data_IF_955294163554
#
_entry.id   IF_955294163554
#
_cell.length_a   1.000
_cell.length_b   1.000
_cell.length_c   1.000
_cell.angle_alpha   90.00
_cell.angle_beta   90.00
_cell.angle_gamma   90.00
#
_symmetry.space_group_name_H-M   'P 1'
#
loop_
_entity.id
_entity.type
_entity.pdbx_description
1 polymer ?
#
# COMPACT_ATOMS: atom_id res chain seq x y z
N UNK A 1 -78.88 19.68 64.24
CA UNK A 1 -77.27 20.39 65.01
C UNK A 1 -76.15 19.10 64.53
N UNK A 2 -75.64 19.70 63.28
CA UNK A 2 -74.42 19.33 63.09
C UNK A 2 -73.31 19.95 62.38
N UNK A 3 -72.16 20.30 62.33
CA UNK A 3 -71.31 20.76 62.45
C UNK A 3 -70.54 20.47 61.31
N UNK A 4 -70.54 21.05 59.62
CA UNK A 4 -70.05 20.36 58.87
C UNK A 4 -68.34 21.29 59.49
N UNK A 5 -67.11 20.68 59.21
CA UNK A 5 -65.62 20.88 59.04
C UNK A 5 -65.55 20.62 57.68
N UNK A 6 -65.42 21.73 57.30
CA UNK A 6 -64.46 21.92 55.63
C UNK A 6 -63.08 21.73 56.25
N UNK A 7 -62.43 20.74 55.48
CA UNK A 7 -61.21 20.29 55.15
C UNK A 7 -60.19 20.73 54.20
N UNK A 8 -59.33 22.30 53.87
CA UNK A 8 -58.69 22.37 52.65
C UNK A 8 -57.36 21.50 52.77
N UNK A 9 -57.58 21.00 51.15
CA UNK A 9 -57.02 20.57 50.79
C UNK A 9 -55.47 20.97 50.15
N UNK A 10 -54.51 21.19 50.98
CA UNK A 10 -53.29 21.51 50.50
C UNK A 10 -52.39 20.65 49.24
N UNK A 11 -52.41 21.21 48.36
CA UNK A 11 -51.78 20.74 46.94
C UNK A 11 -50.74 21.25 46.75
N UNK A 12 -49.01 20.81 47.31
CA UNK A 12 -48.08 21.26 47.24
C UNK A 12 -47.11 20.82 45.76
N UNK A 13 -47.18 21.28 44.70
CA UNK A 13 -46.84 20.99 43.57
C UNK A 13 -44.88 20.84 43.60
N UNK A 14 -44.64 20.02 43.19
CA UNK A 14 -43.14 20.15 43.76
C UNK A 14 -42.76 19.90 42.42
N UNK A 15 -42.23 21.00 41.56
CA UNK A 15 -41.37 21.36 40.26
C UNK A 15 -40.38 20.67 40.49
N UNK A 16 -39.93 19.10 39.45
CA UNK A 16 -38.83 18.70 39.52
C UNK A 16 -38.02 19.55 38.44
N UNK A 17 -37.24 20.34 38.66
CA UNK A 17 -36.00 20.54 37.58
C UNK A 17 -35.45 19.88 36.96
N UNK A 18 -35.69 19.16 35.51
CA UNK A 18 -34.89 18.15 35.49
C UNK A 18 -33.44 18.89 34.26
N UNK A 19 -32.53 19.91 35.13
CA UNK A 19 -31.47 19.81 34.65
C UNK A 19 -30.72 19.09 33.62
N UNK A 20 -30.89 19.06 32.35
CA UNK A 20 -30.35 18.10 31.54
C UNK A 20 -28.97 18.70 31.04
N UNK A 21 -28.08 17.78 31.34
CA UNK A 21 -26.70 18.37 31.66
C UNK A 21 -26.05 17.78 30.02
N UNK A 22 -26.48 18.70 29.02
CA UNK A 22 -25.60 18.37 27.89
C UNK A 22 -23.97 18.09 28.48
N UNK A 23 -23.59 16.84 28.83
CA UNK A 23 -22.14 16.74 28.44
C UNK A 23 -21.56 16.95 27.27
N UNK A 24 -21.15 18.27 26.36
CA UNK A 24 -20.65 18.53 25.67
C UNK A 24 -19.08 17.64 25.63
N UNK A 25 -19.44 16.38 24.84
CA UNK A 25 -18.76 15.34 24.19
C UNK A 25 -17.43 16.42 23.32
N UNK A 26 -16.34 16.63 23.77
CA UNK A 26 -15.49 17.23 23.14
C UNK A 26 -14.89 15.88 22.42
N UNK A 27 -15.24 15.95 21.13
CA UNK A 27 -14.34 15.13 20.10
C UNK A 27 -12.77 14.89 20.42
N UNK A 28 -12.63 13.99 21.17
CA UNK A 28 -10.95 14.08 21.79
C UNK A 28 -10.63 14.17 19.99
N UNK A 29 -9.35 14.52 19.42
CA UNK A 29 -8.99 14.11 18.32
C UNK A 29 -8.27 12.67 18.51
N UNK A 30 -8.46 12.05 17.71
CA UNK A 30 -8.20 10.60 17.54
C UNK A 30 -6.57 10.39 17.84
N UNK A 31 -6.14 9.46 18.41
CA UNK A 31 -4.55 9.73 18.99
C UNK A 31 -4.12 8.86 17.81
N UNK A 32 -3.01 9.60 17.31
CA UNK A 32 -1.89 9.36 16.67
C UNK A 32 -1.71 8.00 15.88
N UNK A 33 -1.72 7.68 14.43
CA UNK A 33 -1.40 6.54 14.31
C UNK A 33 0.30 6.61 14.00
N UNK A 34 1.08 5.72 14.64
CA UNK A 34 2.47 5.32 15.13
C UNK A 34 2.81 4.22 14.00
N UNK A 35 4.26 4.93 12.80
CA UNK A 35 4.41 3.92 12.18
C UNK A 35 6.24 3.61 12.87
N UNK A 36 6.01 2.30 11.98
CA UNK A 36 8.10 2.18 11.40
C UNK A 36 8.25 2.63 10.02
N UNK A 37 9.04 3.40 9.89
CA UNK A 37 9.74 3.17 8.49
C UNK A 37 11.13 2.07 8.59
N UNK A 38 11.53 1.07 8.28
CA UNK A 38 12.19 0.23 7.67
C UNK A 38 12.93 0.45 6.42
N UNK A 39 14.05 1.09 6.42
CA UNK A 39 14.75 1.23 5.14
C UNK A 39 16.41 1.00 5.42
N UNK A 40 17.45 1.49 4.58
CA UNK A 40 18.33 0.95 4.39
C UNK A 40 19.56 2.06 3.97
N UNK A 41 20.25 1.47 4.05
CA UNK A 41 21.79 2.33 3.39
C UNK A 41 21.82 2.41 1.67
N UNK A 42 20.91 1.12 1.01
CA UNK A 42 21.19 1.01 -0.47
C UNK A 42 20.37 2.46 -1.52
N UNK A 43 20.66 1.93 -3.15
CA UNK A 43 20.35 2.65 -3.67
C UNK A 43 18.80 3.22 -4.04
N UNK A 44 18.18 3.02 -3.26
CA UNK A 44 17.03 3.72 -3.19
C UNK A 44 16.66 4.68 -2.42
N UNK A 45 18.12 4.75 -1.67
CA UNK A 45 18.01 5.58 -0.35
C UNK A 45 16.58 6.46 0.25
N UNK A 46 16.28 5.01 1.06
CA UNK A 46 14.83 5.29 1.76
C UNK A 46 15.15 6.78 3.27
N UNK A 47 16.03 7.17 3.52
CA UNK A 47 16.60 8.21 4.60
C UNK A 47 15.66 9.26 3.86
N UNK A 48 16.43 9.52 2.04
CA UNK A 48 15.71 10.59 1.82
C UNK A 48 14.24 10.80 1.64
N UNK A 49 13.87 9.44 0.86
CA UNK A 49 11.88 9.08 0.73
C UNK A 49 11.70 9.45 2.18
N UNK A 50 12.12 9.35 3.05
CA UNK A 50 11.22 9.66 4.57
C UNK A 50 11.12 10.81 4.52
N UNK A 51 12.43 11.80 4.59
CA UNK A 51 12.32 13.09 4.45
C UNK A 51 11.33 13.51 3.89
N UNK A 52 10.77 12.91 2.63
CA UNK A 52 9.98 13.58 1.59
C UNK A 52 8.50 13.10 2.32
N UNK A 53 8.27 11.88 2.86
CA UNK A 53 6.79 11.76 3.08
C UNK A 53 6.43 11.98 4.48
N UNK A 54 7.52 12.05 5.25
CA UNK A 54 7.39 12.19 6.97
C UNK A 54 6.23 13.44 7.24
N UNK A 55 6.75 14.66 6.37
CA UNK A 55 5.84 16.22 7.04
C UNK A 55 4.04 15.48 6.14
N UNK A 56 4.33 14.47 5.01
CA UNK A 56 2.73 14.55 4.72
C UNK A 56 2.28 13.62 5.75
N UNK A 57 2.95 12.62 6.38
CA UNK A 57 2.37 11.64 6.87
C UNK A 57 1.78 12.62 8.20
N UNK A 58 2.77 13.04 8.71
CA UNK A 58 2.36 14.13 9.76
C UNK A 58 1.14 14.99 9.96
N UNK A 59 0.89 15.76 8.71
CA UNK A 59 -0.17 16.55 8.17
C UNK A 59 -1.63 15.44 7.89
N UNK A 60 -1.75 14.05 8.01
CA UNK A 60 -2.33 13.36 7.90
C UNK A 60 -2.63 12.49 9.24
N UNK A 61 -2.07 12.84 10.41
CA UNK A 61 -2.08 12.62 11.67
C UNK A 61 -1.54 11.22 12.16
N UNK A 62 -0.32 10.99 11.33
CA UNK A 62 0.58 9.72 11.03
C UNK A 62 1.83 10.17 11.44
N UNK A 63 2.45 9.58 12.94
CA UNK A 63 3.95 9.64 13.36
C UNK A 63 4.46 8.74 13.23
N UNK A 64 5.62 9.01 12.97
CA UNK A 64 6.86 7.94 12.56
C UNK A 64 8.10 7.59 12.70
N UNK A 65 8.81 6.87 13.08
CA UNK A 65 10.09 6.92 12.97
C UNK A 65 10.56 6.31 12.12
N UNK A 66 11.91 6.44 11.39
CA UNK A 66 12.79 6.23 10.88
C UNK A 66 13.86 5.35 11.08
N UNK A 67 14.64 3.73 10.86
CA UNK A 67 15.38 3.54 11.42
C UNK A 67 15.60 2.12 10.33
N UNK A 68 17.07 1.66 10.40
CA UNK A 68 17.58 0.60 9.53
C UNK A 68 18.31 -0.50 10.26
N UNK A 69 17.57 -0.44 11.56
CA UNK A 69 17.84 -1.73 12.28
C UNK A 69 16.88 -2.62 12.18
N UNK A 70 17.57 -3.63 11.18
CA UNK A 70 16.51 -4.60 10.59
C UNK A 70 16.33 -5.41 12.43
N UNK A 71 17.29 -5.17 12.89
CA UNK A 71 16.70 -6.07 14.68
C UNK A 71 15.28 -6.40 15.50
N UNK A 72 15.09 -4.57 15.17
CA UNK A 72 13.36 -4.61 15.43
C UNK A 72 12.16 -5.58 15.30
N UNK A 73 12.48 -6.59 14.11
CA UNK A 73 11.71 -7.75 13.97
C UNK A 73 11.71 -8.55 15.36
N UNK A 74 12.54 -8.64 16.10
CA UNK A 74 12.52 -9.02 17.78
C UNK A 74 12.38 -8.57 18.76
N UNK A 75 12.87 -7.01 18.48
CA UNK A 75 12.57 -6.12 19.66
C UNK A 75 11.39 -6.14 19.75
N UNK A 76 11.22 -6.14 21.12
CA UNK A 76 9.47 -6.24 22.03
C UNK A 76 8.83 -4.84 21.86
N UNK A 77 9.91 -3.68 21.29
CA UNK A 77 9.29 -2.15 21.00
C UNK A 77 8.04 -2.12 19.96
N UNK A 78 8.81 -3.39 19.02
CA UNK A 78 7.98 -3.81 17.33
C UNK A 78 6.81 -3.17 18.00
N UNK A 79 6.15 -3.71 18.98
CA UNK A 79 4.40 -3.61 19.81
C UNK A 79 3.85 -2.21 19.80
N UNK A 80 4.84 -1.26 19.88
CA UNK A 80 4.88 0.01 20.10
C UNK A 80 4.43 0.77 18.41
N UNK A 81 4.48 -0.08 17.99
CA UNK A 81 3.95 0.79 16.12
C UNK A 81 2.58 -0.17 15.65
N UNK A 82 1.75 0.83 14.95
CA UNK A 82 0.67 0.32 14.70
C UNK A 82 0.36 -0.43 13.19
N UNK A 83 1.87 -0.06 12.67
CA UNK A 83 2.60 -0.59 11.14
C UNK A 83 3.92 -0.33 10.84
N UNK A 84 4.48 -1.45 9.90
CA UNK A 84 5.87 -1.17 9.76
C UNK A 84 5.81 -0.88 8.24
N UNK A 85 6.46 0.26 7.51
CA UNK A 85 6.58 0.26 6.13
C UNK A 85 7.29 -0.18 5.88
N UNK A 86 7.90 -0.90 5.22
CA UNK A 86 9.06 -1.57 4.64
C UNK A 86 9.71 -0.79 3.35
N UNK A 87 10.67 -0.52 3.30
CA UNK A 87 11.89 0.37 1.90
C UNK A 87 12.86 -0.34 2.14
N UNK A 88 13.31 -1.25 1.58
CA UNK A 88 14.55 -1.49 1.56
C UNK A 88 15.10 -2.71 0.73
N UNK A 89 16.31 -2.99 0.60
CA UNK A 89 16.93 -4.21 -0.15
C UNK A 89 17.57 -5.31 0.53
N UNK A 90 17.36 -5.31 1.74
CA UNK A 90 18.09 -6.19 2.91
C UNK A 90 17.44 -7.91 2.57
N UNK A 91 18.30 -8.75 1.76
CA UNK A 91 17.68 -10.11 1.14
C UNK A 91 17.67 -10.91 2.04
N UNK A 92 18.36 -10.87 3.36
CA UNK A 92 18.31 -11.57 4.07
C UNK A 92 17.26 -11.94 5.50
N UNK A 93 16.60 -12.37 5.85
CA UNK A 93 15.83 -12.45 7.43
C UNK A 93 16.08 -13.85 8.22
N UNK A 94 16.68 -14.06 9.67
CA UNK A 94 17.13 -15.13 10.07
C UNK A 94 15.97 -15.61 10.62
N UNK A 95 16.10 -16.72 10.85
CA UNK A 95 14.96 -17.50 11.44
C UNK A 95 13.67 -16.77 12.54
N UNK A 96 14.68 -15.44 13.81
CA UNK A 96 14.12 -15.48 15.12
C UNK A 96 13.11 -14.17 14.19
N UNK A 97 13.93 -13.39 13.39
CA UNK A 97 13.40 -12.47 12.91
C UNK A 97 12.17 -12.51 11.77
N UNK A 98 12.10 -13.27 10.89
CA UNK A 98 10.71 -13.88 10.25
C UNK A 98 9.97 -14.57 11.24
N UNK A 99 10.18 -14.93 11.91
CA UNK A 99 8.93 -15.31 13.27
C UNK A 99 8.82 -14.00 13.70
N UNK A 100 9.10 -13.11 13.82
CA UNK A 100 8.50 -11.75 14.75
C UNK A 100 7.91 -11.04 13.58
N UNK A 101 8.30 -11.27 12.51
CA UNK A 101 7.87 -10.14 11.54
C UNK A 101 6.32 -10.79 11.48
N UNK A 102 6.14 -12.12 11.27
CA UNK A 102 4.97 -12.94 10.90
C UNK A 102 4.22 -12.68 11.87
N UNK A 103 4.51 -12.91 13.25
CA UNK A 103 3.71 -12.76 14.80
C UNK A 103 3.24 -11.31 14.73
N UNK A 104 3.69 -10.64 14.15
CA UNK A 104 3.56 -9.14 14.53
C UNK A 104 2.26 -8.69 13.67
N UNK A 105 2.26 -9.33 12.26
CA UNK A 105 1.39 -9.46 11.77
C UNK A 105 0.22 -9.79 11.81
N UNK A 106 0.50 -11.26 12.35
CA UNK A 106 -0.74 -11.80 12.72
C UNK A 106 -1.50 -11.26 14.28
N UNK A 107 -0.64 -10.84 14.73
CA UNK A 107 -1.58 -10.16 16.35
C UNK A 107 -1.93 -8.97 15.89
N UNK A 108 -1.98 -8.34 14.39
CA UNK A 108 -2.62 -7.32 14.05
C UNK A 108 -1.59 -5.63 13.76
N UNK A 109 -0.83 -6.07 13.60
CA UNK A 109 0.10 -4.99 13.12
C UNK A 109 0.10 -4.76 11.72
N UNK A 110 -0.07 -3.92 10.97
CA UNK A 110 -0.18 -3.23 9.67
C UNK A 110 1.33 -3.41 9.30
N UNK A 111 0.92 -3.51 7.78
CA UNK A 111 2.33 -3.93 6.68
C UNK A 111 2.54 -3.23 5.62
N UNK A 112 3.04 -2.13 5.65
CA UNK A 112 3.23 -1.37 4.05
C UNK A 112 4.35 -1.79 3.22
N UNK A 113 4.35 -2.87 2.82
CA UNK A 113 6.14 -3.03 1.53
C UNK A 113 5.60 -2.15 0.81
N UNK A 114 6.74 -1.38 0.34
CA UNK A 114 6.94 -0.60 -0.75
C UNK A 114 7.79 -0.81 -1.59
N UNK A 115 7.57 -1.06 -3.02
CA UNK A 115 8.61 -0.88 -4.27
C UNK A 115 9.17 -2.56 -4.15
N UNK A 116 10.77 -1.80 -3.59
CA UNK A 116 11.88 -2.89 -3.38
C UNK A 116 11.80 -3.79 -2.26
N UNK A 117 10.51 -3.19 -1.71
CA UNK A 117 10.07 -4.24 -0.50
C UNK A 117 9.87 -5.77 -0.95
N UNK A 118 9.01 -5.89 -2.19
CA UNK A 118 9.08 -7.32 -3.18
C UNK A 118 9.98 -7.88 -3.68
N UNK A 119 11.32 -7.73 -3.47
CA UNK A 119 12.45 -8.14 -4.11
C UNK A 119 13.32 -8.48 -2.73
N UNK A 120 13.29 -8.06 -1.36
CA UNK A 120 13.83 -8.10 -0.28
C UNK A 120 13.55 -9.67 0.83
N UNK A 121 14.35 -10.05 1.47
CA UNK A 121 13.93 -10.91 2.03
C UNK A 121 13.77 -12.61 1.20
N UNK A 122 14.55 -12.84 0.29
CA UNK A 122 14.70 -13.86 -0.92
C UNK A 122 14.96 -14.79 0.04
N UNK A 123 14.98 -15.17 0.82
CA UNK A 123 15.16 -16.16 1.50
C UNK A 123 14.14 -16.73 2.53
N UNK A 124 13.11 -16.05 2.20
CA UNK A 124 12.06 -16.51 3.23
C UNK A 124 10.92 -16.57 2.26
N UNK A 125 10.25 -17.59 2.06
CA UNK A 125 9.08 -17.65 1.03
C UNK A 125 7.78 -17.43 2.28
N UNK A 126 7.92 -17.66 3.62
CA UNK A 126 6.98 -17.50 4.08
C UNK A 126 6.56 -15.54 4.07
N UNK A 127 7.80 -14.53 3.68
CA UNK A 127 7.14 -13.27 3.33
C UNK A 127 6.98 -13.18 2.03
N UNK A 128 7.47 -13.70 1.02
CA UNK A 128 6.55 -13.58 0.13
C UNK A 128 5.41 -14.29 -0.08
N UNK A 129 5.10 -14.78 0.47
CA UNK A 129 3.82 -15.68 0.67
C UNK A 129 2.97 -14.57 1.19
N UNK A 130 3.24 -14.00 2.37
CA UNK A 130 2.81 -12.80 2.98
C UNK A 130 2.40 -11.55 2.52
N UNK A 131 3.38 -10.98 1.74
CA UNK A 131 2.97 -9.73 1.11
C UNK A 131 2.35 -10.28 -0.12
N UNK A 132 2.42 -11.60 -0.94
CA UNK A 132 1.57 -11.90 -2.25
C UNK A 132 2.17 -12.02 -3.22
N UNK A 133 3.49 -11.33 -3.54
CA UNK A 133 4.62 -11.66 -5.03
C UNK A 133 5.77 -11.15 -4.54
N UNK A 134 6.42 -11.51 -5.30
CA UNK A 134 7.92 -11.53 -5.64
C UNK A 134 8.19 -10.24 -6.98
N UNK A 135 9.40 -9.41 -6.65
CA UNK A 135 9.85 -9.20 -7.88
C UNK A 135 10.83 -9.95 -8.72
N UNK A 136 10.64 -10.04 -10.17
CA UNK A 136 10.80 -10.59 -11.08
C UNK A 136 11.92 -9.56 -11.68
N UNK A 137 11.13 -8.74 -12.16
CA UNK A 137 12.40 -7.65 -13.17
C UNK A 137 11.58 -6.28 -13.56
N UNK A 138 12.36 -5.22 -13.84
CA UNK A 138 11.58 -4.23 -14.25
C UNK A 138 12.33 -3.31 -15.43
N UNK A 139 11.48 -2.52 -15.96
CA UNK A 139 12.21 -1.41 -16.86
C UNK A 139 12.06 -0.31 -16.49
N UNK A 140 11.69 1.02 -17.16
CA UNK A 140 11.29 2.05 -16.73
C UNK A 140 10.62 3.21 -17.39
N UNK A 141 9.93 3.88 -17.49
CA UNK A 141 8.77 4.40 -18.04
C UNK A 141 7.88 5.27 -17.69
N UNK A 142 7.47 5.91 -17.66
CA UNK A 142 6.20 7.20 -17.92
C UNK A 142 5.06 6.44 -17.90
N UNK A 143 4.18 5.85 -17.01
CA UNK A 143 2.76 5.42 -16.98
C UNK A 143 1.95 5.64 -15.79
N UNK A 144 0.46 5.71 -16.36
CA UNK A 144 -0.74 5.67 -15.67
C UNK A 144 -1.41 4.74 -15.02
N UNK A 145 -1.29 4.57 -13.29
CA UNK A 145 -1.33 3.43 -13.04
C UNK A 145 -3.00 3.70 -12.89
N UNK A 146 -3.70 2.23 -12.81
CA UNK A 146 -5.48 2.74 -13.20
C UNK A 146 -5.86 1.80 -11.76
N UNK A 147 -6.50 2.91 -11.07
CA UNK A 147 -7.35 2.02 -9.84
C UNK A 147 -8.39 1.10 -10.70
N UNK A 148 -8.52 -0.17 -10.25
CA UNK A 148 -9.35 -1.06 -10.50
C UNK A 148 -10.48 -1.84 -9.59
N UNK A 149 -10.46 -0.92 -8.14
CA UNK A 149 -10.97 -1.24 -6.84
C UNK A 149 -11.39 0.06 -6.43
N UNK A 150 -11.72 1.32 -6.89
CA UNK A 150 -12.54 2.06 -6.51
C UNK A 150 -13.50 2.29 -5.16
N UNK A 151 -13.78 0.91 -4.85
CA UNK A 151 -14.62 1.13 -3.86
C UNK A 151 -13.94 0.98 -2.20
N UNK A 152 -12.66 0.30 -3.06
CA UNK A 152 -12.05 -0.09 -1.22
C UNK A 152 -11.51 1.02 -0.44
N UNK A 153 -11.40 1.04 0.78
CA UNK A 153 -11.32 2.24 1.52
C UNK A 153 -9.92 3.03 1.56
N UNK A 154 -8.91 1.88 1.06
CA UNK A 154 -7.94 2.67 0.65
C UNK A 154 -7.47 3.36 -0.79
N UNK A 155 -8.70 3.48 -1.80
CA UNK A 155 -8.86 4.08 -2.57
C UNK A 155 -9.67 5.27 -2.91
N UNK A 156 -10.27 5.48 -1.69
CA UNK A 156 -11.07 6.73 -1.46
C UNK A 156 -10.49 7.86 -1.59
N UNK A 157 -11.41 8.62 -2.52
CA UNK A 157 -10.79 10.13 -2.83
C UNK A 157 -9.49 10.20 -3.59
N UNK A 158 -8.93 9.19 -4.30
CA UNK A 158 -7.44 9.13 -5.37
C UNK A 158 -8.02 8.87 -6.36
N UNK A 159 -7.40 9.77 -7.28
CA UNK A 159 -7.39 9.15 -8.93
C UNK A 159 -6.36 8.85 -9.38
N UNK A 160 -6.75 8.02 -10.46
CA UNK A 160 -5.14 7.37 -11.51
C UNK A 160 -4.44 8.99 -11.51
N UNK A 161 -2.95 8.29 -11.52
CA UNK A 161 -1.93 9.74 -12.06
C UNK A 161 -1.20 8.57 -12.42
N UNK A 162 0.10 9.57 -13.20
CA UNK A 162 1.16 9.36 -13.60
C UNK A 162 2.15 9.40 -13.47
N UNK A 163 3.40 8.92 -13.40
CA UNK A 163 4.74 8.85 -12.77
C UNK A 163 5.84 7.78 -13.48
N UNK A 164 6.72 8.97 -13.83
CA UNK A 164 8.02 8.44 -14.18
C UNK A 164 8.46 7.17 -12.96
N UNK A 165 8.67 5.98 -13.33
CA UNK A 165 8.89 4.83 -12.17
C UNK A 165 9.47 3.26 -13.22
N UNK A 166 9.65 2.65 -12.15
CA UNK A 166 10.23 1.58 -12.64
C UNK A 166 8.98 0.59 -12.80
N UNK A 167 9.11 -0.18 -14.05
CA UNK A 167 8.06 -1.55 -14.70
C UNK A 167 8.03 -2.30 -14.09
N UNK A 168 7.48 -2.48 -12.64
CA UNK A 168 7.72 -4.21 -11.85
C UNK A 168 7.11 -5.14 -12.70
N UNK A 169 7.52 -6.51 -12.59
CA UNK A 169 6.93 -7.56 -12.94
C UNK A 169 6.89 -8.09 -12.15
N UNK A 170 6.00 -8.82 -11.48
CA UNK A 170 5.91 -9.43 -10.25
C UNK A 170 5.62 -11.46 -10.93
N UNK A 171 6.57 -12.24 -9.88
CA UNK A 171 6.18 -13.52 -9.71
C UNK A 171 5.77 -14.13 -8.52
N UNK A 172 4.92 -15.32 -8.22
CA UNK A 172 4.70 -15.95 -7.28
C UNK A 172 3.47 -14.93 -6.54
N UNK A 173 2.66 -14.03 -7.63
CA UNK A 173 1.87 -13.48 -7.20
C UNK A 173 0.55 -14.47 -6.68
N UNK A 174 0.18 -14.08 -5.56
CA UNK A 174 -1.46 -14.49 -4.96
C UNK A 174 -2.19 -14.73 -4.98
N UNK A 175 -3.10 -16.10 -5.51
CA UNK A 175 -4.38 -15.61 -5.94
C UNK A 175 -5.43 -14.79 -4.81
N UNK A 176 -5.18 -14.79 -4.03
CA UNK A 176 -6.03 -14.24 -3.12
C UNK A 176 -5.90 -12.67 -2.57
N UNK A 177 -4.75 -12.30 -3.47
CA UNK A 177 -4.45 -10.96 -3.46
C UNK A 177 -5.54 -9.91 -3.98
N UNK A 178 -6.48 -8.59 -3.42
CA UNK A 178 -7.45 -8.07 -4.08
C UNK A 178 -6.55 -6.75 -4.33
N UNK A 179 -6.25 -6.70 -5.78
CA UNK A 179 -5.92 -5.73 -6.41
C UNK A 179 -6.74 -4.54 -6.55
N UNK A 180 -6.02 -3.53 -6.22
CA UNK A 180 -6.44 -2.12 -6.48
C UNK A 180 -6.03 -1.28 -7.15
N UNK A 181 -4.72 -1.60 -8.14
CA UNK A 181 -4.43 -0.92 -8.77
C UNK A 181 -3.54 -1.71 -9.26
N UNK A 182 -3.71 -1.54 -11.29
CA UNK A 182 -3.07 -2.01 -12.17
C UNK A 182 -2.21 -1.02 -12.91
N UNK A 183 -1.15 -1.13 -13.45
CA UNK A 183 -0.30 -0.97 -14.66
C UNK A 183 -0.44 -1.47 -15.82
N UNK A 184 -0.63 -0.63 -16.90
CA UNK A 184 -0.69 -1.07 -18.50
C UNK A 184 0.53 -2.28 -19.05
N UNK A 185 0.09 -2.83 -19.46
CA UNK A 185 1.77 -3.46 -19.79
C UNK A 185 1.29 -3.99 -21.31
N UNK A 186 1.24 -3.05 -22.49
CA UNK A 186 0.82 -3.53 -23.88
C UNK A 186 -0.67 -3.62 -23.71
N UNK A 187 -0.74 -5.21 -23.94
CA UNK A 187 -2.12 -5.45 -24.21
C UNK A 187 -2.74 -6.13 -22.77
N UNK A 188 -1.77 -5.83 -21.73
CA UNK A 188 -2.00 -6.51 -20.34
C UNK A 188 -2.34 -5.65 -19.52
N UNK A 189 -2.17 -6.03 -18.22
CA UNK A 189 -2.37 -5.56 -16.94
C UNK A 189 -1.46 -5.92 -15.60
N UNK A 190 -0.54 -5.55 -15.09
CA UNK A 190 0.31 -6.13 -14.10
C UNK A 190 -0.36 -5.53 -13.07
N UNK A 191 -0.53 -6.35 -11.89
CA UNK A 191 -0.95 -6.35 -10.39
C UNK A 191 0.26 -5.43 -10.25
N UNK A 192 -0.08 -3.79 -9.17
CA UNK A 192 0.88 -2.75 -9.10
C UNK A 192 0.50 -2.39 -7.57
N UNK A 193 -1.28 -2.32 -7.05
CA UNK A 193 -1.18 -2.08 -5.61
C UNK A 193 -1.98 -3.26 -5.52
N UNK A 194 -1.94 -3.99 -4.05
CA UNK A 194 -2.88 -4.96 -3.76
C UNK A 194 -3.21 -4.93 -2.46
N UNK A 195 -4.21 -5.52 -1.72
CA UNK A 195 -3.96 -5.42 -0.01
C UNK A 195 -4.39 -7.04 0.41
N UNK A 196 -3.93 -7.58 1.26
CA UNK A 196 -4.21 -8.89 1.86
C UNK A 196 -4.31 -8.55 3.65
N UNK A 197 -5.21 -9.78 3.84
CA UNK A 197 -4.92 -10.08 5.34
C UNK A 197 -4.16 -11.66 5.90
N UNK A 198 -3.40 -10.91 6.74
CA UNK A 198 -3.24 -11.92 7.53
C UNK A 198 -3.06 -11.66 8.93
N UNK A 199 -4.10 -13.12 9.50
CA UNK A 199 -4.48 -13.14 10.86
C UNK A 199 -5.30 -12.08 11.18
N UNK A 200 -5.22 -11.07 11.79
CA UNK A 200 -5.56 -9.82 12.52
C UNK A 200 -4.98 -8.55 11.84
N UNK A 201 -3.72 -8.93 11.10
CA UNK A 201 -2.75 -7.37 10.42
C UNK A 201 -3.19 -7.51 8.78
N UNK A 202 -3.18 -6.68 8.61
CA UNK A 202 -3.43 -6.50 7.49
C UNK A 202 -1.97 -5.99 6.57
N UNK A 203 -2.02 -6.06 4.79
CA UNK A 203 -0.84 -5.83 4.14
C UNK A 203 -1.11 -5.06 2.92
N UNK A 204 -0.75 -3.82 2.67
CA UNK A 204 -0.51 -2.85 1.62
C UNK A 204 0.67 -3.08 0.56
N UNK A 205 0.49 -3.48 -0.38
CA UNK A 205 1.55 -3.31 -0.82
C UNK A 205 1.43 -2.33 -2.27
N UNK A 206 2.85 -1.92 -2.68
CA UNK A 206 2.18 -1.24 -3.71
C UNK A 206 3.80 -0.96 -4.70
N UNK A 207 3.89 -1.59 -5.75
CA UNK A 207 5.10 -1.67 -6.75
C UNK A 207 5.70 -0.04 -7.12
N UNK A 208 4.82 1.26 -7.02
CA UNK A 208 5.09 2.45 -7.10
C UNK A 208 6.49 2.66 -6.27
N UNK A 209 7.21 3.33 -6.30
CA UNK A 209 8.04 4.24 -5.33
C UNK A 209 9.96 4.46 -5.74
N UNK A 210 10.08 3.62 -7.02
CA UNK A 210 11.32 3.55 -7.12
C UNK A 210 11.78 5.53 -7.61
N UNK A 211 11.20 5.99 -8.57
CA UNK A 211 11.36 7.46 -8.67
C UNK A 211 11.38 8.29 -7.74
N UNK A 212 11.78 9.33 -7.47
CA UNK A 212 11.82 10.57 -6.54
C UNK A 212 10.61 11.36 -6.63
N UNK A 213 10.23 11.81 -8.05
CA UNK A 213 9.24 12.03 -8.74
C UNK A 213 7.90 11.52 -8.49
N UNK A 214 7.76 9.95 -8.52
CA UNK A 214 7.14 9.43 -8.05
C UNK A 214 6.42 9.72 -6.10
N UNK A 215 7.60 9.86 -5.30
CA UNK A 215 7.38 10.15 -4.02
C UNK A 215 6.95 11.63 -3.44
N UNK A 216 7.51 12.46 -4.39
CA UNK A 216 6.62 14.09 -4.48
C UNK A 216 5.75 14.44 -4.94
N UNK A 217 5.23 13.70 -5.86
CA UNK A 217 3.78 13.00 -6.33
C UNK A 217 2.63 13.13 -5.66
N UNK A 218 1.94 14.40 -5.69
CA UNK A 218 0.54 14.20 -4.38
C UNK A 218 -0.42 12.83 -4.13
N UNK A 219 -0.69 12.40 -5.69
CA UNK A 219 -1.51 11.14 -5.85
C UNK A 219 -0.99 10.01 -4.91
N UNK A 220 0.57 9.77 -5.56
CA UNK A 220 1.32 8.91 -4.27
C UNK A 220 1.68 8.91 -3.18
N UNK A 221 2.11 9.75 -2.58
CA UNK A 221 1.59 10.70 -1.25
C UNK A 221 0.66 10.02 -0.56
N UNK A 222 -0.54 10.27 -1.16
CA UNK A 222 -1.83 10.06 -0.63
C UNK A 222 -2.51 8.38 -0.90
N UNK A 223 -1.73 8.05 -1.56
CA UNK A 223 -2.21 6.63 -1.89
C UNK A 223 -1.60 5.55 -0.13
N UNK A 224 -0.21 6.43 0.24
CA UNK A 224 0.46 5.56 1.36
C UNK A 224 -0.68 5.85 2.33
N UNK A 225 -0.52 7.32 2.53
CA UNK A 225 -1.53 7.79 3.97
C UNK A 225 -2.72 6.90 3.64
N UNK A 226 -3.38 6.42 2.88
CA UNK A 226 -4.82 5.77 2.70
C UNK A 226 -4.22 4.76 2.91
N UNK A 227 -3.40 3.65 2.17
CA UNK A 227 -2.66 2.45 2.69
C UNK A 227 -2.41 2.30 3.87
N UNK A 228 -1.73 3.13 4.92
CA UNK A 228 -1.59 2.91 6.33
C UNK A 228 -2.54 3.30 7.21
N UNK A 229 -3.89 4.58 6.73
CA UNK A 229 -4.85 4.57 7.34
C UNK A 229 -5.90 3.00 7.25
N UNK A 230 -5.28 2.54 6.56
CA UNK A 230 -6.56 0.83 6.32
C UNK A 230 -5.79 -0.02 6.70
N UNK A 231 -4.73 -0.39 6.75
CA UNK A 231 -3.90 -0.89 7.27
C UNK A 231 -4.08 -0.84 8.80
N UNK A 232 -4.00 -0.16 9.22
CA UNK A 232 -4.02 0.53 11.29
C UNK A 232 -5.71 0.45 11.14
N UNK A 233 -6.50 0.48 10.17
CA UNK A 233 -8.07 0.17 10.75
C UNK A 233 -8.64 1.45 10.82
N UNK A 234 -7.93 2.66 10.86
CA UNK A 234 -8.49 4.02 10.71
C UNK A 234 -9.90 4.07 9.81
N UNK A 235 -9.50 3.70 8.46
CA UNK A 235 -10.40 3.59 7.67
C UNK A 235 -11.32 2.21 7.65
N UNK A 236 -12.37 2.53 8.10
CA UNK A 236 -12.93 1.36 8.12
C UNK A 236 -13.52 0.71 7.36
N UNK A 237 -13.32 -0.59 6.70
CA UNK A 237 -13.78 -1.42 5.41
C UNK A 237 -15.50 -1.65 5.79
N UNK A 238 -16.96 -0.94 5.28
CA UNK A 238 -17.74 -1.79 5.41
C UNK A 238 -17.25 -2.87 4.25
N UNK A 239 -17.40 -4.54 4.13
CA UNK A 239 -17.49 -4.89 3.68
C UNK A 239 -18.52 -5.02 2.38
N UNK A 240 -17.93 -4.58 1.61
CA UNK A 240 -18.66 -4.80 0.26
C UNK A 240 -17.83 -6.29 -0.40
N UNK A 241 -19.11 -6.53 -1.00
CA UNK A 241 -18.83 -7.80 -1.78
C UNK A 241 -17.17 -7.13 -3.29
N UNK A 242 -16.23 -8.40 -2.98
CA UNK A 242 -15.40 -8.12 -3.79
C UNK A 242 -16.05 -7.70 -5.23
N UNK A 243 -15.73 -6.68 -6.12
CA UNK A 243 -16.03 -6.61 -7.23
C UNK A 243 -15.31 -7.40 -8.11
N UNK A 244 -15.81 -8.18 -8.74
CA UNK A 244 -15.20 -9.15 -9.86
C UNK A 244 -14.14 -8.75 -10.99
N UNK A 245 -12.95 -8.80 -10.16
CA UNK A 245 -11.86 -7.84 -11.08
C UNK A 245 -12.01 -8.90 -12.31
N UNK A 246 -11.62 -8.34 -13.58
CA UNK A 246 -11.26 -9.55 -14.61
C UNK A 246 -10.18 -10.22 -14.06
N UNK A 247 -10.38 -11.28 -13.84
CA UNK A 247 -9.08 -11.58 -13.17
C UNK A 247 -7.56 -11.21 -14.42
N UNK A 248 -6.44 -11.17 -12.98
CA UNK A 248 -5.56 -10.69 -14.07
C UNK A 248 -5.21 -11.57 -14.65
N UNK A 249 -4.67 -11.30 -16.28
CA UNK A 249 -4.20 -12.99 -16.81
C UNK A 249 -3.16 -12.85 -16.10
N UNK A 250 -2.41 -14.13 -16.06
CA UNK A 250 -1.19 -14.33 -15.83
C UNK A 250 -0.14 -14.10 -16.48
N UNK A 251 1.12 -13.21 -16.03
CA UNK A 251 1.80 -12.89 -16.39
C UNK A 251 2.20 -14.39 -17.38
N UNK A 252 2.49 -14.12 -18.88
CA UNK A 252 2.98 -15.02 -19.62
C UNK A 252 4.43 -15.47 -19.04
N UNK A 253 4.58 -16.67 -18.52
CA UNK A 253 5.80 -17.07 -18.17
C UNK A 253 6.21 -17.91 -19.01
N UNK A 254 5.47 -18.37 -20.61
CA UNK A 254 5.62 -19.06 -21.46
C UNK A 254 5.66 -18.33 -22.88
N UNK A 255 5.27 -17.09 -23.06
CA UNK A 255 5.39 -16.23 -24.51
C UNK A 255 6.62 -15.25 -24.29
N UNK A 256 7.77 -15.92 -24.50
CA UNK A 256 8.94 -15.48 -24.92
C UNK A 256 8.45 -14.93 -26.66
N UNK A 257 8.43 -13.53 -26.28
CA UNK A 257 8.19 -12.70 -27.47
C UNK A 257 8.97 -12.79 -28.86
N UNK A 258 7.68 -13.19 -29.78
CA UNK A 258 8.43 -13.95 -30.73
C UNK A 258 9.52 -12.66 -31.19
N UNK A 259 10.82 -12.77 -31.74
CA UNK A 259 11.43 -11.36 -32.08
C UNK A 259 11.27 -11.18 -33.17
N UNK A 260 10.93 -9.92 -33.48
CA UNK A 260 10.15 -8.69 -34.11
C UNK A 260 11.49 -9.53 -35.73
N UNK A 261 11.14 -10.05 -36.38
CA UNK A 261 11.93 -9.85 -37.92
C UNK A 261 12.78 -9.02 -38.08
N UNK A 262 13.85 -8.98 -38.55
CA UNK A 262 14.55 -8.18 -38.90
C UNK A 262 14.01 -6.44 -39.67
N UNK A 263 13.24 -7.06 -40.30
CA UNK A 263 12.84 -6.28 -41.12
C UNK A 263 11.25 -5.43 -40.52
N UNK A 264 10.79 -5.77 -39.57
CA UNK A 264 9.59 -5.15 -38.42
C UNK A 264 10.63 -4.22 -37.33
N UNK A 265 11.46 -4.94 -37.07
CA UNK A 265 12.21 -4.01 -36.44
C UNK A 265 13.22 -3.19 -37.15
N UNK A 266 13.58 -3.04 -38.30
CA UNK A 266 13.71 -1.84 -38.90
C UNK A 266 12.44 -0.86 -39.26
N UNK A 267 11.57 -1.16 -39.35
CA UNK A 267 10.65 -0.61 -39.54
C UNK A 267 9.97 0.49 -38.35
N UNK A 268 10.60 0.00 -37.47
CA UNK A 268 10.15 0.75 -36.06
C UNK A 268 11.26 2.03 -35.83
N UNK A 269 12.71 1.79 -36.15
CA UNK A 269 13.49 3.04 -36.10
C UNK A 269 13.25 3.74 -36.45
N UNK A 270 13.10 4.88 -36.05
CA UNK A 270 13.14 6.74 -35.88
C UNK A 270 14.40 6.82 -36.57
N UNK A 271 14.69 7.44 -37.84
CA UNK A 271 15.92 7.86 -37.63
C UNK A 271 16.17 8.90 -37.78
N UNK A 272 16.78 9.95 -38.02
CA UNK A 272 17.41 11.44 -37.96
C UNK A 272 17.07 11.56 -39.94
N UNK A 273 16.96 12.85 -40.31
CA UNK A 273 16.63 12.87 -41.55
C UNK A 273 18.56 13.27 -42.53
N UNK A 274 18.17 11.95 -43.53
CA UNK A 274 19.46 11.92 -44.26
C UNK A 274 20.14 10.30 -43.99
N UNK A 275 19.83 9.59 -42.69
CA UNK A 275 19.71 7.99 -42.53
C UNK A 275 19.09 7.02 -43.04
N UNK A 276 19.69 5.89 -43.40
CA UNK A 276 18.76 5.12 -43.79
C UNK A 276 19.02 3.72 -42.75
N UNK A 277 18.42 2.84 -42.16
CA UNK A 277 18.73 1.43 -41.78
C UNK A 277 18.53 0.51 -43.51
N UNK A 278 20.10 -0.82 -43.42
CA UNK A 278 20.06 -1.23 -44.15
C UNK A 278 20.27 -2.70 -43.65
N UNK A 279 19.57 -3.81 -43.86
CA UNK A 279 19.70 -5.43 -43.21
C UNK A 279 21.18 -5.67 -43.85
N UNK A 280 21.95 -6.20 -42.87
CA UNK A 280 23.17 -6.28 -43.54
C UNK A 280 23.34 -8.04 -43.32
N UNK A 281 22.89 -8.44 -42.02
CA UNK A 281 23.02 -9.84 -41.59
C UNK A 281 21.62 -10.24 -40.85
N UNK A 282 20.88 -11.40 -40.68
CA UNK A 282 20.44 -11.54 -39.50
C UNK A 282 20.47 -12.74 -39.00
N UNK A 283 19.82 -13.42 -37.88
CA UNK A 283 19.70 -14.88 -37.88
C UNK A 283 18.53 -15.34 -39.13
N UNK A 284 18.99 -16.72 -39.57
CA UNK A 284 20.05 -17.50 -39.15
C UNK A 284 21.64 -17.51 -39.67
N UNK A 285 21.66 -16.33 -40.06
CA UNK A 285 22.88 -16.22 -41.28
C UNK A 285 23.79 -15.84 -40.50
N UNK A 286 24.16 -15.42 -39.35
CA UNK A 286 24.80 -15.20 -37.95
C UNK A 286 24.88 -16.05 -36.79
N UNK A 287 25.50 -16.45 -36.46
CA UNK A 287 26.03 -17.78 -35.24
C UNK A 287 26.83 -16.94 -33.82
#
# INVERSE_FOLDING_TARGET
>A
MSDYRSGAMVIALATLCLGAHLANSVDSEPDPIHILFLGDQNHHFPAQRWKVIEPVLKGAGIEGTYTEDHSIWTDPKLSEYDAVLIYHNVNELTPAQEKGLLQYVENGGGLIPVHCASACYGNSDAYIDLIGGRFKSHGAEEFRAKIVDSQHPAMKSLESFSSWDETYVHDRLAHDNRVLMVRPDGRRYEPYTWVRQHGKGKIFYTALGHDFRTWEHPGFQKLLVNGIQWATGRLKSELLPVAKIPAAQPSRENEIPVPLSAEESMKRMHLPEGFRVELFASEPDII
#
